data_IF_319751965596
#
_entry.id   IF_319751965596
#
_cell.length_a   1.000
_cell.length_b   1.000
_cell.length_c   1.000
_cell.angle_alpha   90.00
_cell.angle_beta   90.00
_cell.angle_gamma   90.00
#
_symmetry.space_group_name_H-M   'P 1'
#
loop_
_entity.id
_entity.type
_entity.pdbx_description
1 polymer ?
#
# COMPACT_ATOMS: atom_id res chain seq x y z
N UNK A 1 -43.72 -53.72 -21.96
CA UNK A 1 -42.41 -52.42 -21.83
C UNK A 1 -43.52 -50.69 -21.62
N UNK A 2 -43.69 -50.80 -20.17
CA UNK A 2 -43.89 -49.18 -19.93
C UNK A 2 -43.84 -48.52 -18.46
N UNK A 3 -42.77 -47.89 -18.29
CA UNK A 3 -42.79 -47.04 -16.83
C UNK A 3 -42.24 -45.59 -17.46
N UNK A 4 -43.35 -44.54 -16.42
CA UNK A 4 -43.52 -43.54 -16.74
C UNK A 4 -42.69 -42.53 -15.77
N UNK A 5 -42.52 -41.51 -15.98
CA UNK A 5 -42.03 -39.90 -15.37
C UNK A 5 -43.04 -40.05 -13.92
N UNK A 6 -42.38 -39.49 -13.22
CA UNK A 6 -42.56 -38.62 -12.07
C UNK A 6 -41.63 -38.03 -11.54
N UNK A 7 -41.72 -36.51 -11.25
CA UNK A 7 -40.85 -35.41 -10.46
C UNK A 7 -41.11 -35.42 -9.17
N UNK A 8 -40.48 -35.03 -8.02
CA UNK A 8 -40.42 -35.00 -6.83
C UNK A 8 -39.86 -33.87 -6.54
N UNK A 9 -40.07 -32.49 -6.79
CA UNK A 9 -39.46 -30.88 -6.04
C UNK A 9 -38.73 -30.95 -4.42
N UNK A 10 -38.63 -31.26 -4.30
CA UNK A 10 -37.67 -30.69 -3.19
C UNK A 10 -37.59 -29.12 -3.04
N UNK A 11 -38.18 -28.34 -2.05
CA UNK A 11 -38.10 -26.89 -1.75
C UNK A 11 -37.51 -27.04 -0.16
N UNK A 12 -36.48 -26.48 -0.43
CA UNK A 12 -35.71 -26.17 1.11
C UNK A 12 -35.46 -24.15 0.89
N UNK A 13 -35.64 -23.69 1.86
CA UNK A 13 -35.76 -22.17 2.04
C UNK A 13 -34.27 -21.78 2.21
N UNK A 14 -34.87 -20.41 1.61
CA UNK A 14 -33.15 -19.51 1.84
C UNK A 14 -33.75 -18.39 2.77
N UNK A 15 -32.84 -18.52 4.02
CA UNK A 15 -32.73 -17.86 5.02
C UNK A 15 -32.35 -16.62 4.72
N UNK A 16 -32.68 -15.39 4.73
CA UNK A 16 -32.28 -13.67 4.65
C UNK A 16 -31.35 -13.88 5.73
N UNK A 17 -30.15 -14.04 6.29
CA UNK A 17 -29.18 -13.50 7.00
C UNK A 17 -28.51 -12.10 6.80
N UNK A 18 -29.20 -10.99 7.19
CA UNK A 18 -28.43 -9.79 6.87
C UNK A 18 -27.25 -10.04 7.41
N UNK A 19 -25.88 -9.34 6.54
CA UNK A 19 -24.60 -9.30 7.03
C UNK A 19 -24.53 -7.67 6.95
N UNK A 20 -24.13 -7.35 8.29
CA UNK A 20 -24.30 -5.69 8.49
C UNK A 20 -22.74 -5.61 7.62
N UNK A 21 -22.55 -4.88 6.67
CA UNK A 21 -21.71 -4.54 6.04
C UNK A 21 -20.68 -3.33 6.86
N UNK A 22 -19.76 -3.64 7.32
CA UNK A 22 -18.90 -2.75 8.11
C UNK A 22 -18.14 -2.47 7.37
N UNK A 23 -18.20 -1.07 6.61
CA UNK A 23 -17.49 0.19 6.16
C UNK A 23 -16.23 -0.68 6.63
N UNK A 24 -15.23 -0.86 6.30
CA UNK A 24 -13.68 -1.56 6.42
C UNK A 24 -13.14 0.18 6.28
N UNK A 25 -12.35 1.05 6.89
CA UNK A 25 -11.29 2.00 6.36
C UNK A 25 -10.40 1.75 5.34
N UNK A 26 -10.06 2.06 4.01
CA UNK A 26 -8.98 1.47 3.43
C UNK A 26 -7.88 2.06 3.89
N UNK A 27 -7.06 0.30 4.22
CA UNK A 27 -5.68 0.13 4.29
C UNK A 27 -5.10 0.81 3.77
N UNK A 28 -3.74 1.85 4.74
CA UNK A 28 -2.75 2.49 3.65
C UNK A 28 -2.04 1.09 2.78
N UNK A 29 -1.44 1.57 1.68
CA UNK A 29 -0.77 0.70 0.95
C UNK A 29 0.19 -0.03 1.99
N UNK A 30 0.23 -1.02 1.31
CA UNK A 30 1.45 -1.73 2.59
C UNK A 30 2.59 -0.90 1.37
N UNK A 31 4.00 -0.90 2.54
CA UNK A 31 5.23 -0.49 2.19
C UNK A 31 5.68 -1.60 0.91
N UNK A 32 6.61 -0.90 -0.47
CA UNK A 32 6.86 -2.00 -0.83
C UNK A 32 7.97 -2.94 -0.34
N UNK A 33 7.94 -4.33 -0.03
CA UNK A 33 8.82 -5.43 0.40
C UNK A 33 10.24 -4.85 -0.15
N UNK A 34 11.19 -4.99 1.42
CA UNK A 34 12.47 -4.84 1.70
C UNK A 34 12.84 -5.62 0.47
N UNK A 35 13.95 -5.08 -0.70
CA UNK A 35 14.60 -5.45 -1.72
C UNK A 35 15.08 -6.81 -1.44
N UNK A 36 15.42 -7.59 -1.61
CA UNK A 36 16.23 -9.21 -1.52
C UNK A 36 17.99 -8.60 -1.23
N UNK A 37 18.37 -9.52 -0.83
CA UNK A 37 19.63 -9.45 -0.04
C UNK A 37 19.84 -9.31 -2.23
N UNK A 38 21.66 -8.75 -2.22
CA UNK A 38 22.14 -8.65 -3.65
C UNK A 38 22.68 -9.63 -4.02
N UNK A 39 21.78 -10.38 -4.83
CA UNK A 39 21.94 -11.14 -5.53
C UNK A 39 20.95 -10.22 -6.92
N UNK A 40 22.13 -10.14 -8.03
CA UNK A 40 21.44 -9.36 -9.33
C UNK A 40 20.56 -10.87 -10.02
N UNK A 41 19.68 -10.63 -9.51
CA UNK A 41 18.81 -11.81 -10.30
C UNK A 41 17.95 -10.74 -11.61
N UNK A 42 18.27 -11.48 -13.10
CA UNK A 42 18.05 -10.36 -14.07
C UNK A 42 17.11 -11.74 -14.62
N UNK A 43 16.05 -11.35 -14.17
CA UNK A 43 14.41 -12.17 -14.99
C UNK A 43 14.41 -11.62 -16.53
N UNK A 44 14.96 -12.29 -17.57
CA UNK A 44 14.51 -12.10 -18.96
C UNK A 44 13.68 -13.63 -18.98
N UNK A 45 12.29 -12.95 -19.96
CA UNK A 45 12.32 -14.08 -20.69
C UNK A 45 13.00 -14.64 -21.82
N UNK A 46 14.27 -15.63 -21.68
CA UNK A 46 14.80 -16.32 -23.01
C UNK A 46 14.21 -17.20 -23.28
N UNK A 47 14.82 -17.33 -24.48
CA UNK A 47 14.47 -18.57 -25.39
C UNK A 47 14.93 -19.95 -24.81
N UNK A 48 14.26 -20.74 -25.00
CA UNK A 48 14.34 -22.20 -23.84
C UNK A 48 15.74 -22.89 -24.42
N UNK A 49 16.83 -22.14 -23.64
CA UNK A 49 17.79 -23.22 -23.61
C UNK A 49 19.19 -22.68 -23.13
N UNK A 50 19.35 -21.54 -22.90
CA UNK A 50 20.40 -20.97 -23.19
C UNK A 50 20.52 -19.97 -21.51
N UNK A 51 20.79 -20.81 -20.71
CA UNK A 51 21.17 -19.96 -19.03
C UNK A 51 21.97 -20.02 -18.69
N UNK A 52 22.38 -18.97 -17.44
CA UNK A 52 23.44 -19.34 -17.46
C UNK A 52 24.04 -18.51 -15.64
N UNK A 53 24.91 -19.20 -15.09
CA UNK A 53 24.89 -18.94 -13.63
C UNK A 53 26.51 -18.05 -13.14
N UNK A 54 27.10 -16.74 -13.46
CA UNK A 54 28.19 -16.95 -12.90
C UNK A 54 28.37 -17.20 -11.25
N UNK A 55 28.87 -17.65 -10.66
CA UNK A 55 29.59 -17.53 -9.15
C UNK A 55 30.62 -17.58 -8.83
N UNK A 56 31.15 -16.07 -8.23
CA UNK A 56 31.89 -15.81 -7.38
C UNK A 56 32.58 -16.75 -6.22
N UNK A 57 33.61 -17.16 -6.45
CA UNK A 57 34.18 -17.91 -5.37
C UNK A 57 34.15 -17.41 -3.85
N UNK A 58 33.66 -16.43 -3.23
CA UNK A 58 33.10 -15.90 -2.43
C UNK A 58 32.72 -16.68 -1.43
N UNK A 59 33.40 -16.95 -0.05
CA UNK A 59 33.00 -17.61 0.88
C UNK A 59 31.23 -16.94 1.71
N UNK A 60 31.17 -15.95 1.22
CA UNK A 60 29.89 -15.82 2.10
C UNK A 60 28.26 -15.52 1.21
N UNK A 61 28.26 -16.15 -0.56
CA UNK A 61 27.53 -16.16 -0.70
C UNK A 61 26.76 -14.98 -1.77
N UNK A 62 27.49 -13.87 -1.27
CA UNK A 62 26.96 -12.68 -1.76
C UNK A 62 27.43 -12.24 -3.52
N UNK A 63 28.11 -12.98 -4.21
CA UNK A 63 28.38 -13.13 -5.44
C UNK A 63 28.22 -13.89 -6.62
N UNK A 64 26.21 -14.05 -6.63
CA UNK A 64 25.87 -15.15 -7.50
C UNK A 64 25.33 -14.40 -8.55
N UNK A 65 25.93 -14.00 -9.79
CA UNK A 65 25.16 -13.62 -10.59
C UNK A 65 24.23 -14.53 -11.80
N UNK A 66 22.99 -14.04 -11.62
CA UNK A 66 22.05 -15.05 -12.32
C UNK A 66 21.18 -14.86 -13.41
N UNK A 67 21.42 -15.26 -14.61
CA UNK A 67 20.54 -14.63 -15.66
C UNK A 67 19.93 -16.07 -16.11
N UNK A 68 18.66 -15.51 -15.95
CA UNK A 68 17.06 -16.86 -16.03
C UNK A 68 16.85 -17.06 -14.62
N UNK A 69 15.53 -17.03 -14.37
CA UNK A 69 14.60 -17.40 -13.02
C UNK A 69 14.24 -19.14 -12.87
N UNK A 70 14.45 -19.97 -14.32
CA UNK A 70 14.34 -21.06 -14.56
C UNK A 70 15.15 -22.42 -14.28
N UNK A 71 16.35 -21.00 -13.67
CA UNK A 71 17.68 -21.90 -13.33
C UNK A 71 17.20 -22.52 -11.74
N UNK A 72 17.45 -23.70 -11.40
CA UNK A 72 17.09 -24.63 -10.88
C UNK A 72 18.20 -24.48 -9.41
N UNK A 73 18.09 -23.63 -8.83
CA UNK A 73 18.53 -22.89 -7.62
C UNK A 73 19.59 -24.40 -7.24
N UNK A 74 19.13 -25.58 -6.72
CA UNK A 74 19.63 -26.22 -6.35
C UNK A 74 20.80 -26.97 -7.21
N UNK A 75 20.83 -27.05 -8.54
CA UNK A 75 21.96 -27.57 -9.28
C UNK A 75 23.32 -26.39 -9.05
N UNK A 76 22.74 -25.39 -9.19
CA UNK A 76 24.43 -24.22 -8.86
C UNK A 76 24.44 -24.44 -7.60
N UNK A 77 23.71 -24.59 -6.28
CA UNK A 77 24.01 -25.19 -5.00
C UNK A 77 24.37 -26.24 -4.77
N UNK A 78 24.16 -27.07 -5.31
CA UNK A 78 25.29 -28.81 -5.21
C UNK A 78 26.59 -28.60 -6.30
N UNK A 79 26.50 -27.60 -7.02
CA UNK A 79 27.77 -27.51 -7.67
C UNK A 79 28.85 -26.67 -6.57
N UNK A 80 28.09 -25.54 -5.80
CA UNK A 80 28.75 -24.49 -5.35
C UNK A 80 29.58 -25.66 -4.15
N UNK A 81 29.12 -26.73 -3.86
CA UNK A 81 29.54 -27.69 -2.87
C UNK A 81 30.41 -28.12 -3.27
N UNK A 82 30.49 -28.78 -4.26
CA UNK A 82 31.47 -29.62 -5.01
C UNK A 82 32.76 -28.57 -5.73
N UNK A 83 32.27 -28.03 -6.47
CA UNK A 83 33.70 -27.16 -6.96
C UNK A 83 34.11 -26.19 -5.91
N UNK A 84 35.37 -26.28 -6.09
CA UNK A 84 36.36 -25.22 -5.24
C UNK A 84 36.36 -23.89 -5.84
N UNK A 85 35.87 -22.35 -5.66
CA UNK A 85 36.46 -21.53 -6.23
C UNK A 85 35.64 -20.87 -7.01
N UNK A 86 36.19 -20.47 -7.93
CA UNK A 86 34.80 -19.38 -9.12
C UNK A 86 34.54 -20.21 -9.98
N UNK A 87 33.66 -20.19 -10.70
CA UNK A 87 32.99 -20.74 -11.60
C UNK A 87 31.73 -19.99 -13.08
N UNK A 88 32.09 -20.69 -13.91
CA UNK A 88 30.59 -20.10 -14.73
C UNK A 88 29.99 -21.52 -15.28
N UNK A 89 28.54 -21.80 -14.58
CA UNK A 89 27.62 -22.92 -15.48
C UNK A 89 27.24 -22.05 -16.39
N UNK A 90 26.85 -22.72 -17.48
CA UNK A 90 26.23 -22.75 -18.51
C UNK A 90 24.89 -23.86 -19.27
N UNK A 91 24.20 -23.33 -19.77
CA UNK A 91 23.88 -24.53 -20.86
C UNK A 91 23.78 -24.33 -22.08
N UNK A 92 23.99 -25.51 -22.79
CA UNK A 92 24.18 -25.72 -24.47
C UNK A 92 23.51 -26.67 -24.91
N UNK A 93 22.86 -26.60 -25.93
CA UNK A 93 22.01 -27.88 -26.58
C UNK A 93 21.31 -28.97 -25.41
N UNK A 94 20.85 -28.15 -23.95
CA UNK A 94 20.09 -29.20 -23.16
C UNK A 94 20.94 -29.76 -22.02
N UNK A 95 22.41 -29.56 -22.13
CA UNK A 95 23.97 -29.91 -21.82
C UNK A 95 24.06 -29.21 -20.97
N UNK A 96 24.43 -29.43 -19.81
CA UNK A 96 25.19 -28.26 -18.78
C UNK A 96 26.76 -28.71 -18.77
N UNK A 97 27.30 -27.65 -18.35
CA UNK A 97 28.90 -26.93 -18.64
C UNK A 97 29.02 -26.18 -17.36
N UNK A 98 30.42 -26.31 -17.29
CA UNK A 98 30.87 -25.44 -16.37
C UNK A 98 32.56 -25.11 -16.79
N UNK A 99 32.69 -24.02 -16.32
CA UNK A 99 34.06 -23.13 -16.96
C UNK A 99 34.42 -22.83 -15.55
N UNK A 100 35.84 -23.23 -15.84
CA UNK A 100 37.02 -22.43 -14.56
C UNK A 100 38.26 -21.76 -14.63
N UNK A 101 37.86 -21.67 -16.46
CA UNK A 101 39.28 -20.50 -16.88
C UNK A 101 39.21 -19.28 -16.32
N UNK A 102 40.64 -18.89 -15.57
CA UNK A 102 40.61 -17.93 -14.91
C UNK A 102 40.71 -16.41 -15.68
N UNK A 103 41.07 -16.65 -16.96
CA UNK A 103 41.39 -15.57 -17.73
C UNK A 103 39.69 -15.46 -18.47
N UNK A 104 39.25 -16.09 -18.92
CA UNK A 104 37.78 -16.41 -19.16
C UNK A 104 37.01 -15.84 -18.28
N UNK A 105 37.09 -16.12 -16.87
CA UNK A 105 35.77 -15.96 -16.12
C UNK A 105 36.37 -14.53 -15.59
N UNK A 106 37.64 -13.74 -15.52
CA UNK A 106 38.14 -12.58 -15.57
C UNK A 106 37.62 -11.55 -16.80
N UNK A 107 37.18 -11.96 -17.81
CA UNK A 107 36.82 -11.05 -18.71
C UNK A 107 35.03 -11.03 -18.32
N UNK A 108 34.50 -12.18 -17.65
CA UNK A 108 33.18 -12.32 -17.49
C UNK A 108 33.11 -10.84 -16.42
N UNK A 109 33.41 -11.29 -15.47
CA UNK A 109 33.14 -11.17 -14.28
C UNK A 109 33.99 -8.84 -14.54
N UNK A 110 34.80 -8.94 -15.42
CA UNK A 110 35.06 -7.33 -15.87
C UNK A 110 33.72 -6.94 -16.49
N UNK A 111 32.96 -7.58 -17.47
CA UNK A 111 31.81 -6.94 -18.07
C UNK A 111 30.41 -6.74 -17.47
N UNK A 112 30.89 -8.02 -16.07
CA UNK A 112 29.85 -7.58 -15.30
C UNK A 112 29.82 -6.24 -14.21
N UNK A 113 30.91 -6.04 -13.98
CA UNK A 113 31.43 -4.91 -12.66
C UNK A 113 30.59 -3.70 -12.43
N UNK A 114 30.12 -3.54 -14.34
CA UNK A 114 29.38 -1.94 -14.04
C UNK A 114 27.83 -2.36 -13.47
N UNK A 115 27.29 -3.55 -13.94
CA UNK A 115 25.88 -3.85 -13.23
C UNK A 115 25.75 -4.11 -11.70
N UNK A 116 27.05 -4.80 -11.07
CA UNK A 116 27.15 -4.87 -9.49
C UNK A 116 27.73 -3.67 -8.79
N UNK A 117 27.63 -2.14 -9.91
CA UNK A 117 28.04 -1.29 -8.56
C UNK A 117 26.80 0.13 -8.95
N UNK A 118 26.08 -0.46 -10.43
CA UNK A 118 24.57 0.13 -10.10
C UNK A 118 23.74 -0.79 -9.33
N UNK A 119 23.42 -2.19 -9.08
CA UNK A 119 23.34 -2.42 -8.28
C UNK A 119 23.03 -2.35 -6.81
N UNK A 120 24.89 -1.85 -5.74
CA UNK A 120 24.78 -1.50 -4.66
C UNK A 120 23.87 0.32 -4.75
N UNK A 121 24.18 0.88 -5.39
CA UNK A 121 23.48 2.14 -5.61
C UNK A 121 21.96 1.99 -5.76
N UNK A 122 21.85 1.50 -6.29
CA UNK A 122 20.22 0.98 -6.30
C UNK A 122 19.61 1.04 -5.05
N UNK A 123 20.27 -0.20 -4.27
CA UNK A 123 20.26 -1.10 -2.76
C UNK A 123 20.22 0.11 -2.11
N UNK A 124 21.34 1.07 -2.05
CA UNK A 124 21.21 2.18 -1.20
C UNK A 124 20.35 3.09 -1.22
N UNK A 125 19.35 3.56 -2.76
CA UNK A 125 18.40 4.53 -3.10
C UNK A 125 17.30 3.62 -2.19
N UNK A 126 17.25 2.68 -2.38
CA UNK A 126 16.08 1.59 -1.93
C UNK A 126 16.24 1.64 -0.57
N UNK A 127 17.36 1.31 0.33
CA UNK A 127 17.53 1.62 1.65
C UNK A 127 16.73 3.45 1.90
N UNK A 128 16.88 3.86 1.26
CA UNK A 128 16.68 5.51 1.63
C UNK A 128 15.20 5.70 1.58
N UNK A 129 14.36 5.34 0.39
CA UNK A 129 13.39 5.20 0.05
C UNK A 129 12.35 4.24 1.39
N UNK A 130 12.73 3.40 2.00
CA UNK A 130 12.46 2.52 2.87
C UNK A 130 12.62 3.50 4.05
N UNK A 131 13.29 3.96 4.50
CA UNK A 131 13.22 5.05 5.54
C UNK A 131 12.28 6.41 5.68
N UNK A 132 12.36 7.03 4.31
CA UNK A 132 11.09 7.77 4.12
C UNK A 132 9.88 7.68 3.88
N UNK A 133 9.84 6.21 3.76
CA UNK A 133 8.41 5.44 3.38
C UNK A 133 7.66 5.15 4.67
N UNK A 134 8.80 4.49 6.01
CA UNK A 134 8.50 4.71 7.27
C UNK A 134 7.60 5.14 8.56
N UNK A 135 9.12 6.92 7.95
CA UNK A 135 8.54 8.31 8.48
C UNK A 135 7.19 8.72 8.18
N UNK A 136 6.98 8.79 6.53
CA UNK A 136 5.51 8.54 6.29
C UNK A 136 4.11 7.94 6.97
N UNK A 137 4.43 6.58 6.96
CA UNK A 137 3.73 5.65 7.56
C UNK A 137 3.18 6.11 9.35
N UNK A 138 4.79 6.43 9.79
CA UNK A 138 4.25 6.66 11.33
C UNK A 138 3.74 8.58 11.85
N UNK A 139 3.89 9.33 10.57
CA UNK A 139 3.13 10.26 10.09
C UNK A 139 1.36 9.95 10.02
N UNK A 140 1.00 9.40 9.44
CA UNK A 140 -0.28 9.01 9.12
C UNK A 140 -0.82 8.38 10.04
N UNK A 141 -0.11 7.40 10.89
CA UNK A 141 -1.05 6.37 12.24
C UNK A 141 -1.03 7.67 12.99
N UNK A 142 -0.08 8.89 13.14
CA UNK A 142 -0.62 9.95 14.45
C UNK A 142 -1.67 10.82 13.82
N UNK A 143 -1.72 10.73 12.26
CA UNK A 143 -2.88 11.13 12.10
C UNK A 143 -4.30 10.86 12.01
N UNK A 144 -4.48 9.77 11.76
CA UNK A 144 -5.65 8.42 12.21
C UNK A 144 -5.89 8.64 13.61
N UNK A 145 -4.88 8.07 14.69
CA UNK A 145 -5.26 8.18 15.88
C UNK A 145 -5.84 10.01 16.21
N UNK A 146 -5.29 11.25 15.49
CA UNK A 146 -5.94 12.59 16.23
C UNK A 146 -7.16 12.31 15.72
N UNK A 147 -7.62 12.24 14.25
CA UNK A 147 -8.65 12.58 13.64
C UNK A 147 -10.19 12.13 14.42
N UNK A 148 -9.42 10.85 15.15
CA UNK A 148 -10.69 10.34 15.99
C UNK A 148 -10.90 10.64 17.07
N UNK A 149 -9.87 11.93 17.26
CA UNK A 149 -9.85 12.46 18.77
C UNK A 149 -10.76 13.60 18.78
N UNK A 150 -12.46 13.25 19.02
CA UNK A 150 -13.17 13.85 20.46
C UNK A 150 -14.10 15.88 20.25
N UNK A 151 -13.38 16.24 18.44
CA UNK A 151 -13.79 17.43 18.41
C UNK A 151 -15.35 17.44 18.11
N UNK A 152 -15.95 16.43 17.43
CA UNK A 152 -16.97 16.62 16.82
C UNK A 152 -18.44 15.65 17.14
N UNK A 153 -18.13 14.73 18.22
CA UNK A 153 -18.59 14.20 19.27
C UNK A 153 -19.47 14.84 20.10
N UNK A 154 -18.70 15.43 21.14
CA UNK A 154 -19.49 16.36 22.15
C UNK A 154 -20.81 17.29 22.09
N UNK A 155 -19.72 17.92 20.56
CA UNK A 155 -20.54 19.11 20.15
C UNK A 155 -21.97 18.76 19.21
N UNK A 156 -21.57 17.59 18.92
CA UNK A 156 -22.97 16.74 18.04
C UNK A 156 -24.01 16.13 19.01
N UNK A 157 -23.56 15.51 19.92
CA UNK A 157 -23.88 14.97 21.46
C UNK A 157 -24.99 16.40 22.02
N UNK A 158 -24.33 17.89 21.78
CA UNK A 158 -24.97 19.17 22.03
C UNK A 158 -26.19 19.09 21.63
N UNK A 159 -25.87 19.28 20.15
CA UNK A 159 -26.84 19.76 18.77
C UNK A 159 -28.14 18.30 18.91
N UNK A 160 -27.63 17.31 19.22
CA UNK A 160 -28.80 16.05 19.66
C UNK A 160 -30.10 16.69 20.66
N UNK A 161 -29.31 16.92 22.16
CA UNK A 161 -29.76 17.48 23.20
C UNK A 161 -30.57 18.60 22.82
N UNK A 162 -30.30 19.50 22.24
CA UNK A 162 -31.09 21.30 22.24
C UNK A 162 -32.04 20.63 21.08
N UNK A 163 -31.74 19.64 19.93
CA UNK A 163 -33.16 19.31 19.17
C UNK A 163 -33.98 18.73 19.82
N UNK A 164 -33.89 17.76 20.85
CA UNK A 164 -35.03 17.00 21.71
C UNK A 164 -35.60 18.18 22.38
N UNK A 165 -35.05 19.22 23.11
CA UNK A 165 -35.43 20.52 23.86
C UNK A 165 -36.45 20.77 22.69
N UNK A 166 -35.70 21.92 21.76
CA UNK A 166 -36.63 22.30 20.62
C UNK A 166 -38.11 21.32 20.64
N UNK A 167 -37.53 20.24 20.20
CA UNK A 167 -38.86 19.25 20.07
C UNK A 167 -40.09 19.48 21.01
N UNK A 168 -39.53 19.39 21.90
CA UNK A 168 -40.47 19.55 23.37
C UNK A 168 -41.13 20.94 23.75
N UNK A 169 -40.26 22.14 23.45
CA UNK A 169 -40.66 22.66 23.04
C UNK A 169 -41.44 23.65 22.64
N UNK A 170 -41.73 23.04 21.39
CA UNK A 170 -42.80 23.15 20.35
C UNK A 170 -43.46 22.29 20.19
N UNK A 171 -43.89 21.21 20.91
CA UNK A 171 -45.05 20.44 21.64
C UNK A 171 -45.70 21.38 22.54
N UNK A 172 -45.55 21.57 23.13
CA UNK A 172 -46.10 22.29 25.21
C UNK A 172 -46.59 23.90 24.22
N UNK A 173 -45.95 24.63 22.91
CA UNK A 173 -46.44 25.51 22.45
C UNK A 173 -47.62 25.35 22.22
N UNK A 174 -47.66 24.12 20.82
CA UNK A 174 -48.70 23.88 20.37
C UNK A 174 -50.11 23.59 21.57
N UNK A 175 -49.60 22.69 22.37
CA UNK A 175 -50.58 22.33 23.36
C UNK A 175 -51.64 23.90 23.99
N UNK A 176 -50.69 24.85 24.14
CA UNK A 176 -50.69 25.70 25.02
C UNK A 176 -51.67 26.74 24.23
N UNK A 177 -50.98 26.85 22.47
CA UNK A 177 -51.97 27.77 21.28
C UNK A 177 -53.22 27.09 21.71
N UNK A 178 -53.52 26.13 21.79
CA UNK A 178 -54.92 24.77 21.42
C UNK A 178 -56.12 25.16 22.80
N UNK A 179 -54.95 24.97 23.64
CA UNK A 179 -55.72 25.55 25.03
C UNK A 179 -56.46 27.16 24.99
N UNK A 180 -55.95 28.28 24.31
CA UNK A 180 -55.84 29.44 24.03
C UNK A 180 -57.17 29.57 23.30
N UNK A 181 -56.99 28.69 22.11
CA UNK A 181 -58.11 28.63 21.07
C UNK A 181 -59.34 28.13 21.60
N UNK A 182 -59.27 27.00 22.37
CA UNK A 182 -60.42 26.62 23.14
C UNK A 182 -60.92 27.45 24.36
N UNK A 183 -60.40 28.22 24.62
CA UNK A 183 -60.27 28.81 26.07
C UNK A 183 -61.85 29.74 26.11
N UNK A 184 -62.47 29.28 26.90
CA UNK A 184 -64.23 29.81 26.68
C UNK A 184 -64.30 30.99 28.08
N UNK A 185 -62.93 31.32 29.19
CA UNK A 185 -62.92 32.16 29.74
C UNK A 185 -61.79 32.95 29.71
N UNK A 186 -62.17 34.51 30.06
CA UNK A 186 -60.71 35.25 30.29
C UNK A 186 -59.90 34.89 31.11
N UNK A 187 -60.03 34.16 32.21
CA UNK A 187 -58.98 33.95 33.04
C UNK A 187 -58.52 33.09 32.48
N UNK A 188 -58.95 31.49 31.77
CA UNK A 188 -58.31 30.85 31.62
C UNK A 188 -57.82 30.91 29.77
N UNK A 189 -57.95 32.07 29.20
CA UNK A 189 -57.25 32.66 28.08
C UNK A 189 -55.94 33.31 28.73
N UNK A 190 -56.13 33.98 29.66
CA UNK A 190 -54.60 34.74 29.60
C UNK A 190 -53.83 33.61 30.43
N UNK A 191 -54.20 32.68 30.83
CA UNK A 191 -53.24 31.93 31.59
C UNK A 191 -52.60 31.26 30.36
N UNK A 192 -53.24 30.90 29.17
CA UNK A 192 -52.91 30.46 28.17
C UNK A 192 -51.93 31.21 27.46
N UNK A 193 -52.16 32.56 27.35
CA UNK A 193 -51.09 33.84 26.79
C UNK A 193 -49.33 33.86 27.46
N UNK A 194 -50.29 33.75 28.72
CA UNK A 194 -48.73 33.71 29.61
C UNK A 194 -48.20 32.23 29.26
N UNK A 195 -48.47 31.47 29.31
CA UNK A 195 -47.62 30.15 29.17
C UNK A 195 -47.16 30.31 27.48
N UNK A 196 -47.58 31.12 26.22
CA UNK A 196 -47.00 30.62 25.35
C UNK A 196 -46.24 31.79 25.28
N UNK A 197 -46.03 32.88 25.66
CA UNK A 197 -45.22 33.99 26.29
C UNK A 197 -44.26 33.16 26.69
N UNK A 198 -44.04 32.63 27.55
CA UNK A 198 -42.94 31.93 28.35
C UNK A 198 -42.09 30.91 27.65
N UNK A 199 -43.28 30.06 26.34
CA UNK A 199 -42.42 28.94 25.92
C UNK A 199 -42.06 29.26 24.73
N UNK A 200 -42.46 30.51 23.91
CA UNK A 200 -41.50 31.67 23.33
C UNK A 200 -40.26 32.16 23.39
N UNK A 201 -40.19 32.70 24.62
CA UNK A 201 -38.78 33.16 25.15
C UNK A 201 -37.83 32.15 24.99
N UNK A 202 -38.37 30.83 26.22
CA UNK A 202 -37.72 29.32 25.84
C UNK A 202 -37.11 28.99 24.64
N UNK A 203 -38.12 29.17 23.90
CA UNK A 203 -37.28 28.64 21.96
C UNK A 203 -36.48 29.47 22.04
N UNK A 204 -36.52 30.88 21.95
CA UNK A 204 -35.50 32.15 21.56
C UNK A 204 -34.12 31.80 22.71
N UNK A 205 -34.04 31.77 23.67
CA UNK A 205 -33.19 31.41 24.15
C UNK A 205 -32.59 30.22 23.53
N UNK A 206 -33.15 28.80 23.57
CA UNK A 206 -32.75 28.04 22.76
C UNK A 206 -32.35 27.95 21.36
N UNK A 207 -32.54 29.34 20.68
CA UNK A 207 -32.32 29.60 19.21
C UNK A 207 -30.84 30.01 19.59
N UNK A 208 -30.92 30.93 20.29
CA UNK A 208 -29.25 31.63 20.43
C UNK A 208 -28.39 30.51 21.11
N UNK A 209 -28.60 29.37 21.92
CA UNK A 209 -28.21 28.37 22.28
C UNK A 209 -27.56 27.53 21.50
N UNK A 210 -28.53 27.37 19.79
CA UNK A 210 -28.43 26.62 19.08
C UNK A 210 -26.89 27.23 18.03
N UNK A 211 -27.21 28.87 17.82
CA UNK A 211 -26.16 29.55 16.88
C UNK A 211 -24.80 29.77 17.49
N UNK A 212 -24.71 29.73 18.89
CA UNK A 212 -23.44 29.20 19.78
C UNK A 212 -23.09 28.16 19.41
N UNK A 213 -23.60 27.49 19.53
CA UNK A 213 -23.07 25.97 19.07
C UNK A 213 -22.58 25.97 17.64
N UNK A 214 -23.51 26.49 16.71
CA UNK A 214 -23.11 26.27 15.39
C UNK A 214 -21.67 27.17 15.18
N UNK A 215 -21.38 28.45 15.90
CA UNK A 215 -20.58 29.30 15.70
C UNK A 215 -19.15 28.60 16.14
N UNK A 216 -19.41 27.87 17.28
CA UNK A 216 -18.09 27.19 17.67
C UNK A 216 -17.51 25.88 16.51
N UNK A 217 -18.91 25.48 16.49
CA UNK A 217 -18.45 24.36 15.61
C UNK A 217 -17.88 24.40 14.26
N UNK A 218 -18.10 25.81 13.55
CA UNK A 218 -17.59 26.30 12.10
C UNK A 218 -15.98 26.75 12.74
N UNK A 219 -15.79 27.46 14.01
CA UNK A 219 -14.45 27.74 14.58
C UNK A 219 -13.76 26.21 14.64
N UNK A 220 -14.50 25.46 14.94
CA UNK A 220 -13.45 24.17 15.43
C UNK A 220 -13.27 23.63 13.80
N UNK A 221 -14.29 23.48 12.97
CA UNK A 221 -14.01 22.94 11.43
C UNK A 221 -12.82 23.88 10.75
N UNK A 222 -13.07 25.30 11.01
CA UNK A 222 -12.21 26.13 10.15
C UNK A 222 -10.46 26.05 10.77
N UNK A 223 -10.20 26.08 12.09
CA UNK A 223 -9.03 25.56 12.65
C UNK A 223 -8.60 23.95 12.14
N UNK A 224 -9.58 23.32 12.10
CA UNK A 224 -9.20 21.97 11.67
C UNK A 224 -8.75 21.70 10.06
N UNK A 225 -9.66 22.36 9.36
CA UNK A 225 -9.32 22.32 7.96
C UNK A 225 -8.06 22.96 7.42
N UNK A 226 -7.38 24.55 8.67
CA UNK A 226 -6.20 25.08 8.50
C UNK A 226 -4.82 24.41 8.60
N UNK A 227 -5.53 23.48 9.53
CA UNK A 227 -4.58 22.13 10.24
C UNK A 227 -4.60 21.25 9.00
N UNK A 228 -5.40 20.55 8.79
CA UNK A 228 -4.87 19.58 7.17
C UNK A 228 -4.54 20.23 6.15
N UNK A 229 -4.79 21.64 5.75
CA UNK A 229 -3.80 22.53 4.69
C UNK A 229 -2.33 22.93 5.04
N UNK A 230 -2.30 23.03 6.31
CA UNK A 230 -0.59 22.44 6.86
C UNK A 230 -0.41 21.65 6.54
N UNK A 231 -0.54 20.69 7.02
CA UNK A 231 -0.25 19.03 7.08
C UNK A 231 0.18 18.96 5.32
N UNK A 232 -1.04 18.87 4.77
CA UNK A 232 -0.93 19.28 2.89
C UNK A 232 0.03 19.22 2.27
N UNK A 233 0.28 20.67 2.85
CA UNK A 233 1.91 21.46 2.41
C UNK A 233 3.26 20.71 3.18
N UNK A 234 3.31 20.23 4.05
CA UNK A 234 4.12 19.40 4.80
C UNK A 234 4.18 18.10 3.65
N UNK A 235 3.17 17.57 3.58
CA UNK A 235 3.17 16.29 3.08
C UNK A 235 3.82 16.46 1.24
N UNK A 236 3.22 17.76 0.80
CA UNK A 236 4.31 17.81 -0.38
C UNK A 236 5.45 17.83 -0.34
N UNK A 237 6.00 19.09 1.08
CA UNK A 237 7.30 18.95 0.64
C UNK A 237 8.12 17.74 1.24
N UNK A 238 7.77 17.10 1.71
CA UNK A 238 8.58 15.73 2.09
C UNK A 238 7.76 14.80 1.18
N UNK A 239 7.22 15.10 0.27
CA UNK A 239 6.69 13.84 -1.11
C UNK A 239 8.04 14.13 -2.13
N UNK A 240 8.74 15.89 -2.25
CA UNK A 240 9.47 15.95 -3.78
C UNK A 240 10.55 15.16 -3.32
N UNK A 241 11.05 15.08 -2.30
CA UNK A 241 12.13 13.99 -2.45
C UNK A 241 12.10 12.74 -3.48
N UNK A 242 11.18 11.83 -2.77
CA UNK A 242 10.34 10.93 -3.36
C UNK A 242 10.25 11.12 -4.76
N UNK A 243 9.84 11.60 -5.54
CA UNK A 243 9.21 12.01 -7.13
C UNK A 243 10.94 11.82 -7.33
N UNK A 244 11.95 12.70 -7.11
CA UNK A 244 13.70 12.71 -7.67
C UNK A 244 13.87 11.38 -7.34
N UNK A 245 14.18 10.91 -6.12
CA UNK A 245 14.55 9.45 -5.83
C UNK A 245 13.76 8.95 -7.08
N UNK A 246 12.65 9.01 -7.27
CA UNK A 246 12.06 7.66 -8.36
C UNK A 246 12.35 7.86 -10.06
N UNK A 247 12.72 9.35 -9.91
CA UNK A 247 12.89 9.46 -10.65
C UNK A 247 14.74 9.13 -11.62
N UNK A 248 15.69 8.97 -10.22
CA UNK A 248 17.08 8.56 -10.61
C UNK A 248 16.70 6.59 -10.20
N UNK A 249 15.88 6.27 -9.79
CA UNK A 249 15.32 5.00 -9.98
C UNK A 249 15.16 4.53 -11.23
N UNK A 250 14.71 5.40 -12.03
CA UNK A 250 14.30 5.19 -14.09
C UNK A 250 15.11 5.45 -14.11
N UNK A 251 16.26 6.13 -14.20
CA UNK A 251 17.42 6.48 -15.20
C UNK A 251 18.27 5.20 -14.58
N UNK A 252 18.81 4.87 -13.39
CA UNK A 252 19.35 3.74 -12.98
C UNK A 252 18.87 2.72 -13.64
N UNK A 253 17.62 2.16 -13.78
CA UNK A 253 16.82 1.17 -14.10
C UNK A 253 17.24 1.02 -15.83
N UNK A 254 17.62 2.33 -16.61
CA UNK A 254 17.47 2.33 -18.24
C UNK A 254 19.12 1.79 -18.16
N UNK A 255 19.72 2.24 -17.21
CA UNK A 255 21.15 1.83 -17.28
C UNK A 255 22.09 0.81 -17.35
N UNK A 256 21.04 0.07 -16.17
CA UNK A 256 20.99 -1.36 -15.33
C UNK A 256 20.89 -2.23 -16.74
N UNK A 257 19.61 -2.04 -17.74
CA UNK A 257 19.32 -2.93 -18.80
C UNK A 257 20.19 -2.56 -19.97
N UNK A 258 21.21 -1.65 -19.77
CA UNK A 258 22.10 -1.62 -21.34
C UNK A 258 23.36 -2.30 -20.63
N UNK A 259 24.18 -1.58 -19.04
CA UNK A 259 25.01 -2.63 -19.16
C UNK A 259 24.61 -4.35 -19.03
N UNK A 260 23.63 -4.48 -18.58
CA UNK A 260 23.53 -6.02 -18.46
C UNK A 260 23.40 -6.78 -20.06
N UNK A 261 22.91 -5.79 -20.91
CA UNK A 261 22.47 -6.47 -22.39
C UNK A 261 24.30 -6.70 -22.51
N UNK A 262 24.79 -5.52 -22.36
CA UNK A 262 26.52 -5.64 -22.87
C UNK A 262 27.21 -6.86 -22.32
N UNK A 263 26.87 -7.09 -20.50
CA UNK A 263 27.57 -8.32 -19.77
C UNK A 263 26.80 -9.06 -20.53
N UNK A 264 25.81 -9.65 -20.73
CA UNK A 264 25.52 -10.30 -21.61
C UNK A 264 25.80 -11.31 -22.95
N UNK A 265 26.06 -10.07 -23.36
CA UNK A 265 26.66 -10.53 -25.02
C UNK A 265 27.61 -10.69 -24.74
N UNK A 266 29.27 -10.28 -23.59
CA UNK A 266 29.89 -10.46 -23.79
C UNK A 266 29.92 -11.77 -23.12
N UNK A 267 29.35 -12.55 -21.85
CA UNK A 267 29.05 -13.95 -21.11
C UNK A 267 29.26 -14.96 -22.35
N UNK A 268 27.88 -14.84 -23.33
CA UNK A 268 27.71 -15.11 -24.64
C UNK A 268 29.06 -15.53 -25.29
N UNK A 269 29.93 -14.40 -25.56
CA UNK A 269 31.15 -14.79 -26.11
C UNK A 269 32.55 -15.52 -25.64
N UNK A 270 32.46 -15.31 -24.39
CA UNK A 270 33.08 -16.13 -23.59
C UNK A 270 32.54 -17.90 -23.33
N UNK A 271 31.07 -18.16 -23.44
CA UNK A 271 31.05 -19.21 -23.60
C UNK A 271 31.63 -19.86 -24.79
N UNK A 272 30.77 -19.45 -25.72
CA UNK A 272 31.60 -19.76 -26.96
C UNK A 272 32.90 -19.94 -27.29
N UNK A 273 33.67 -19.24 -27.18
CA UNK A 273 35.23 -19.24 -26.92
C UNK A 273 35.36 -20.68 -25.62
N UNK A 274 34.70 -20.88 -24.68
CA UNK A 274 35.23 -21.60 -23.60
C UNK A 274 34.84 -23.38 -24.68
N UNK A 275 33.23 -23.23 -25.33
CA UNK A 275 33.26 -24.57 -26.31
C UNK A 275 34.23 -24.72 -27.41
N UNK A 276 34.80 -23.63 -27.97
CA UNK A 276 35.42 -23.87 -29.35
C UNK A 276 37.19 -24.58 -28.33
N UNK A 277 37.27 -24.03 -27.09
CA UNK A 277 38.50 -24.04 -27.21
C UNK A 277 38.51 -25.55 -26.41
N UNK A 278 37.62 -26.36 -25.67
CA UNK A 278 37.13 -26.85 -25.31
C UNK A 278 37.89 -26.80 -23.77
N UNK A 279 37.63 -26.25 -23.13
CA UNK A 279 38.30 -25.41 -21.60
C UNK A 279 36.70 -25.57 -21.27
N UNK A 280 35.39 -25.71 -21.67
CA UNK A 280 34.32 -26.40 -21.01
C UNK A 280 33.99 -27.67 -20.07
N UNK A 281 33.90 -27.85 -19.61
CA UNK A 281 33.61 -29.56 -18.43
C UNK A 281 32.27 -29.55 -18.75
N UNK A 282 31.93 -30.58 -19.25
CA UNK A 282 30.44 -31.50 -18.89
C UNK A 282 29.93 -31.54 -17.90
N UNK A 283 28.97 -31.18 -17.31
CA UNK A 283 28.57 -31.66 -16.43
C UNK A 283 27.50 -32.91 -15.80
N UNK A 284 27.99 -34.13 -15.38
CA UNK A 284 27.64 -35.11 -15.29
C UNK A 284 26.43 -34.80 -14.47
#
# INVERSE_FOLDING_TARGET
>A
MSTSHRLILSLAGILLGGSALAVQPPQPPAPPAPPAAPSVQVSRSLDKGESYALVDGARDGEGVIVVDSDIHSQQVEKLKRSIKGPFLWFRDQGQAYVLQDAALLGKVRTAWQPSRQLGKEMSALGDQMGAHGKAMGEMGRKMGARSLEKGSARESEQLRALGRQQQELGRKLGDASRRQALATSDTARRAAERDVERLQQQMEDAQEEMEEINDRIADVHEREAEKVEQMSRQMEQRSKPMEALGKQMGDLGRQQEKVVKLADKTTRQVIAQALSEGKAKLVR
#
